data_IF_688865626676
#
_entry.id   IF_688865626676
#
_cell.length_a   1.000
_cell.length_b   1.000
_cell.length_c   1.000
_cell.angle_alpha   90.00
_cell.angle_beta   90.00
_cell.angle_gamma   90.00
#
_symmetry.space_group_name_H-M   'P 1'
#
loop_
_entity.id
_entity.type
_entity.pdbx_description
1 polymer ?
#
# COMPACT_ATOMS: atom_id res chain seq x y z
N UNK A 1 -16.78 5.24 -11.42
CA UNK A 1 -16.20 3.86 -10.97
C UNK A 1 -17.19 2.93 -12.10
N UNK A 2 -16.45 2.15 -13.17
CA UNK A 2 -17.27 1.65 -13.71
C UNK A 2 -17.09 -0.15 -12.99
N UNK A 3 -18.13 -0.91 -13.28
CA UNK A 3 -18.44 -2.38 -13.31
C UNK A 3 -17.36 -3.33 -12.87
N UNK A 4 -16.61 -3.27 -13.90
CA UNK A 4 -15.46 -4.13 -14.24
C UNK A 4 -14.37 -3.54 -13.33
N UNK A 5 -13.72 -2.89 -13.21
CA UNK A 5 -13.41 -2.07 -12.15
C UNK A 5 -13.88 -2.23 -10.50
N UNK A 6 -14.69 -1.84 -10.65
CA UNK A 6 -15.49 -2.27 -9.06
C UNK A 6 -15.13 -4.20 -8.50
N UNK A 7 -15.12 -4.88 -9.82
CA UNK A 7 -15.08 -6.04 -9.87
C UNK A 7 -13.44 -6.61 -8.97
N UNK A 8 -12.80 -5.95 -10.03
CA UNK A 8 -11.05 -5.64 -9.33
C UNK A 8 -10.79 -4.95 -8.61
N UNK A 9 -11.47 -3.91 -7.78
CA UNK A 9 -10.85 -4.00 -6.79
C UNK A 9 -11.24 -4.45 -5.42
N UNK A 10 -12.67 -4.85 -5.76
CA UNK A 10 -13.35 -6.19 -4.28
C UNK A 10 -11.89 -7.02 -4.39
N UNK A 11 -11.71 -8.16 -5.28
CA UNK A 11 -11.16 -9.20 -5.52
C UNK A 11 -9.24 -8.22 -4.77
N UNK A 12 -9.40 -7.51 -4.95
CA UNK A 12 -7.79 -6.87 -3.96
C UNK A 12 -8.07 -7.15 -2.86
N UNK A 13 -9.08 -5.95 -2.51
CA UNK A 13 -9.59 -6.22 -1.56
C UNK A 13 -9.73 -7.80 -0.77
N UNK A 14 -10.17 -8.58 -0.74
CA UNK A 14 -10.09 -10.12 -0.82
C UNK A 14 -8.38 -10.67 -0.02
N UNK A 15 -7.58 -10.07 -1.18
CA UNK A 15 -5.87 -10.48 -1.08
C UNK A 15 -5.97 -9.63 0.85
N UNK A 16 -6.09 -8.86 1.18
CA UNK A 16 -6.05 -8.45 2.51
C UNK A 16 -6.76 -9.12 3.78
N UNK A 17 -7.76 -10.30 3.11
CA UNK A 17 -7.99 -10.89 3.98
C UNK A 17 -9.61 -9.88 4.28
N UNK A 18 -9.98 -8.53 3.38
CA UNK A 18 -11.10 -7.63 3.82
C UNK A 18 -12.21 -8.22 2.36
N UNK A 19 -13.46 -8.55 3.40
CA UNK A 19 -14.72 -8.75 2.57
C UNK A 19 -15.37 -7.94 2.90
N UNK A 20 -16.19 -6.99 1.29
CA UNK A 20 -16.51 -5.91 0.84
C UNK A 20 -17.84 -6.09 1.80
N UNK A 21 -18.55 -7.62 2.20
CA UNK A 21 -20.11 -7.78 2.77
C UNK A 21 -19.90 -7.38 4.01
N UNK A 22 -18.90 -7.54 4.87
CA UNK A 22 -18.59 -7.81 6.26
C UNK A 22 -18.40 -5.79 6.49
N UNK A 23 -18.02 -5.01 5.76
CA UNK A 23 -17.73 -3.83 6.19
C UNK A 23 -18.39 -2.58 4.95
N UNK A 24 -19.37 -3.25 3.92
CA UNK A 24 -19.91 -2.02 2.94
C UNK A 24 -20.98 -1.48 3.60
N UNK A 25 -21.74 -1.87 4.80
CA UNK A 25 -23.10 -1.09 5.81
C UNK A 25 -22.51 -0.64 6.79
N UNK A 26 -21.13 -0.47 7.04
CA UNK A 26 -20.27 0.27 8.28
C UNK A 26 -19.99 1.78 7.93
N UNK A 27 -20.35 2.52 8.85
CA UNK A 27 -19.92 4.12 9.16
C UNK A 27 -18.20 3.55 8.82
N UNK A 28 -17.21 4.60 8.32
CA UNK A 28 -15.69 4.72 8.43
C UNK A 28 -15.30 4.60 9.82
N UNK A 29 -16.33 5.69 11.16
CA UNK A 29 -15.54 5.50 12.21
C UNK A 29 -16.12 4.12 12.72
N UNK A 30 -16.41 2.83 12.23
CA UNK A 30 -16.34 1.94 12.97
C UNK A 30 -15.68 0.50 12.56
N UNK A 31 -15.07 1.09 11.22
CA UNK A 31 -13.55 0.25 10.95
C UNK A 31 -12.41 0.58 11.53
N UNK A 32 -11.86 -0.57 11.68
CA UNK A 32 -10.52 -0.44 12.23
C UNK A 32 -9.49 0.45 11.46
N UNK A 33 -8.71 1.21 12.14
CA UNK A 33 -7.29 2.06 11.55
C UNK A 33 -6.76 0.92 10.12
N UNK A 34 -6.16 -0.06 10.71
CA UNK A 34 -5.66 -1.04 9.88
C UNK A 34 -6.46 -1.43 8.43
N UNK A 35 -7.61 -1.64 8.68
CA UNK A 35 -8.86 -1.90 7.74
C UNK A 35 -9.15 -0.84 7.04
N UNK A 36 -9.51 0.39 7.52
CA UNK A 36 -9.82 1.62 6.62
C UNK A 36 -8.34 2.13 6.19
N UNK A 37 -7.00 2.17 6.56
CA UNK A 37 -5.52 2.39 5.75
C UNK A 37 -5.83 1.22 4.59
N UNK A 38 -5.87 0.34 4.80
CA UNK A 38 -5.63 -0.78 3.07
C UNK A 38 -6.79 -0.24 2.09
N UNK A 39 -7.92 -0.47 2.67
CA UNK A 39 -9.19 -0.24 2.14
C UNK A 39 -8.84 1.46 1.25
N UNK A 40 -8.59 2.22 2.24
CA UNK A 40 -7.79 3.88 1.24
C UNK A 40 -6.64 3.48 -0.01
N UNK A 41 -5.70 2.72 0.48
CA UNK A 41 -4.73 2.33 -0.31
C UNK A 41 -4.90 1.53 -1.59
N UNK A 42 -5.65 0.38 -0.98
CA UNK A 42 -5.99 -0.43 -2.79
C UNK A 42 -7.24 0.86 -3.46
N UNK A 43 -7.54 1.80 -2.67
CA UNK A 43 -8.83 2.79 -3.21
C UNK A 43 -8.08 3.31 -4.52
N UNK A 44 -6.59 4.00 -4.15
CA UNK A 44 -6.00 5.36 -4.32
C UNK A 44 -4.97 4.17 -5.29
N UNK A 45 -4.73 3.29 -5.47
CA UNK A 45 -3.81 2.22 -6.32
C UNK A 45 -4.95 1.53 -7.31
N UNK A 46 -5.99 1.77 -7.25
CA UNK A 46 -7.00 1.36 -8.22
C UNK A 46 -7.49 2.46 -9.29
N UNK A 47 -7.19 3.88 -8.77
CA UNK A 47 -7.55 4.89 -9.40
C UNK A 47 -6.46 5.17 -10.43
N UNK A 48 -6.75 5.66 -11.77
CA UNK A 48 -5.19 5.81 -12.87
C UNK A 48 -4.50 7.37 -12.23
N UNK A 49 -4.14 7.18 -11.32
CA UNK A 49 -2.82 7.86 -10.76
C UNK A 49 -1.44 7.36 -11.49
N UNK A 50 -0.24 8.01 -11.90
CA UNK A 50 1.11 8.09 -12.19
C UNK A 50 2.04 8.04 -11.11
N UNK A 51 1.62 8.70 -9.85
CA UNK A 51 2.30 8.45 -8.73
C UNK A 51 1.19 8.22 -7.49
N UNK A 52 1.74 7.19 -6.53
CA UNK A 52 1.49 7.25 -5.56
C UNK A 52 2.00 7.67 -4.47
N UNK A 53 1.37 8.42 -3.81
CA UNK A 53 2.66 9.19 -2.16
C UNK A 53 1.83 8.39 -1.26
N UNK A 54 2.24 7.52 -0.44
CA UNK A 54 2.12 7.43 0.87
C UNK A 54 2.56 7.48 1.77
N UNK A 55 1.94 8.43 3.36
CA UNK A 55 2.67 8.66 4.33
C UNK A 55 2.59 7.60 5.88
N UNK A 56 3.77 6.85 5.61
CA UNK A 56 3.25 5.81 7.04
C UNK A 56 2.33 4.91 6.69
N UNK A 57 2.86 4.14 5.38
CA UNK A 57 1.36 2.79 5.39
C UNK A 57 1.47 2.00 6.13
N UNK A 58 2.65 1.59 6.75
CA UNK A 58 2.59 0.40 7.45
C UNK A 58 2.16 0.89 9.05
N UNK A 59 2.11 1.91 9.49
CA UNK A 59 1.88 2.02 10.76
C UNK A 59 0.41 1.23 11.20
N UNK A 60 0.53 1.04 12.73
CA UNK A 60 -0.63 0.05 12.94
C UNK A 60 -0.92 -1.10 12.50
N UNK A 61 0.05 -1.64 11.08
CA UNK A 61 -0.75 -2.76 10.65
C UNK A 61 0.76 -3.65 11.41
N UNK A 62 -0.37 -5.12 11.67
CA UNK A 62 0.29 -6.26 11.81
C UNK A 62 0.94 -7.12 10.85
N UNK A 63 2.39 -7.39 10.92
CA UNK A 63 3.18 -8.54 10.09
C UNK A 63 2.49 -8.88 8.97
N UNK A 64 1.47 -9.99 9.01
CA UNK A 64 0.99 -10.41 8.30
C UNK A 64 0.59 -9.12 6.69
N UNK A 65 -0.67 -8.54 7.44
CA UNK A 65 -0.88 -6.84 6.75
C UNK A 65 0.36 -6.39 5.65
N UNK A 66 1.42 -6.05 6.74
CA UNK A 66 2.46 -5.59 5.84
C UNK A 66 3.09 -6.48 4.68
N UNK A 67 3.54 -7.89 4.57
CA UNK A 67 3.72 -8.55 3.88
C UNK A 67 3.04 -8.60 2.73
N UNK A 68 0.85 -8.39 3.02
CA UNK A 68 0.58 -8.61 1.89
C UNK A 68 0.30 -7.41 1.19
N UNK A 69 0.40 -5.85 2.38
CA UNK A 69 0.67 -4.31 1.44
C UNK A 69 2.28 -4.38 0.58
N UNK A 70 3.52 -5.20 1.31
CA UNK A 70 4.68 -5.30 0.04
C UNK A 70 4.21 -5.66 -1.15
N UNK A 71 4.01 -6.75 -1.20
CA UNK A 71 3.45 -7.64 -1.92
C UNK A 71 2.67 -6.88 -3.39
N UNK A 72 1.72 -6.35 -2.24
CA UNK A 72 0.51 -5.61 -3.37
C UNK A 72 0.97 -4.46 -4.10
N UNK A 73 2.12 -3.90 -3.38
CA UNK A 73 2.71 -2.29 -4.14
C UNK A 73 3.58 -2.60 -4.85
N UNK A 74 4.45 -3.80 -4.45
CA UNK A 74 5.45 -4.25 -5.49
C UNK A 74 4.73 -4.79 -7.02
N UNK A 75 3.06 -5.19 -7.15
CA UNK A 75 2.53 -5.41 -8.03
C UNK A 75 2.42 -4.21 -8.97
N UNK A 76 1.57 -3.00 -7.85
CA UNK A 76 1.65 -1.86 -8.51
C UNK A 76 2.77 -1.08 -8.98
N UNK A 77 3.98 -1.20 -8.63
CA UNK A 77 5.17 -0.20 -9.07
C UNK A 77 5.94 -0.92 -10.37
N UNK A 78 4.95 -2.17 -11.20
CA UNK A 78 5.61 -2.95 -12.10
C UNK A 78 5.18 -1.47 -13.27
N UNK A 79 3.73 -0.80 -13.26
CA UNK A 79 3.81 0.30 -14.34
C UNK A 79 3.43 1.48 -13.55
N UNK A 80 3.77 1.90 -12.20
CA UNK A 80 3.41 3.33 -11.57
C UNK A 80 4.28 3.43 -10.73
N UNK A 81 4.60 4.55 -10.50
CA UNK A 81 5.54 5.00 -9.30
C UNK A 81 5.08 5.64 -7.98
N UNK A 82 6.01 5.29 -6.88
CA UNK A 82 5.69 4.86 -5.64
C UNK A 82 6.68 6.37 -5.23
N UNK A 83 5.73 6.62 -3.79
CA UNK A 83 6.99 7.84 -2.68
C UNK A 83 6.13 7.21 -1.55
N UNK A 84 7.04 7.00 -1.19
CA UNK A 84 7.05 6.05 0.71
C UNK A 84 7.42 7.42 1.74
N UNK A 85 7.25 7.80 2.15
CA UNK A 85 7.47 8.23 3.66
C UNK A 85 7.05 7.63 5.14
N UNK A 86 8.24 6.95 5.53
CA UNK A 86 8.24 6.20 6.53
C UNK A 86 9.38 5.95 7.64
N UNK A 87 8.69 5.57 8.85
CA UNK A 87 10.56 5.09 9.70
C UNK A 87 10.61 3.52 9.41
N UNK A 88 9.58 2.65 9.29
CA UNK A 88 9.67 1.30 8.68
C UNK A 88 11.01 1.21 8.14
N UNK A 89 12.10 1.07 8.58
CA UNK A 89 12.98 0.71 7.58
C UNK A 89 13.23 -0.99 6.85
N UNK A 90 12.25 -1.46 7.28
CA UNK A 90 12.78 -3.15 6.66
C UNK A 90 11.23 -3.25 5.53
N UNK A 91 10.48 -1.99 5.46
CA UNK A 91 9.28 -1.75 4.39
C UNK A 91 10.29 -0.99 3.34
N UNK A 92 10.79 0.20 3.53
CA UNK A 92 11.35 0.79 2.99
C UNK A 92 12.65 0.26 2.30
N UNK A 93 13.50 -0.45 2.64
CA UNK A 93 14.68 -1.26 2.31
C UNK A 93 14.09 -2.78 1.21
N UNK A 94 12.55 -3.07 1.74
CA UNK A 94 11.89 -4.43 0.65
C UNK A 94 11.36 -3.78 -0.18
N UNK A 95 11.07 -2.25 -0.34
CA UNK A 95 10.35 -2.03 -1.68
C UNK A 95 10.93 -0.99 -2.02
N UNK A 96 11.71 -0.13 -1.46
CA UNK A 96 12.26 0.88 -2.63
C UNK A 96 13.73 1.00 -3.33
N UNK A 97 14.10 1.19 -4.04
CA UNK A 97 15.06 1.01 -5.11
C UNK A 97 16.13 2.60 -4.64
N UNK A 98 15.46 3.36 -4.32
CA UNK A 98 16.04 5.29 -3.59
C UNK A 98 15.63 5.26 -2.54
N UNK A 99 16.25 5.57 -1.39
CA UNK A 99 15.98 5.95 -0.06
C UNK A 99 16.75 7.47 0.37
N UNK A 100 15.94 8.08 1.02
CA UNK A 100 16.17 9.28 1.19
C UNK A 100 16.55 9.15 2.56
N UNK A 101 17.45 9.42 3.69
CA UNK A 101 17.63 10.12 4.56
C UNK A 101 17.52 11.46 4.91
N UNK A 102 16.15 11.48 5.82
CA UNK A 102 15.99 13.50 5.72
C UNK A 102 17.23 13.92 6.82
N UNK A 103 17.43 13.12 8.22
CA UNK A 103 17.99 13.66 9.30
C UNK A 103 19.61 13.49 8.63
N UNK A 104 20.15 12.66 7.77
CA UNK A 104 21.39 12.59 7.42
C UNK A 104 21.46 13.68 6.09
N UNK A 105 20.35 13.91 4.92
CA UNK A 105 20.48 13.95 3.71
C UNK A 105 21.04 13.73 2.57
N UNK A 106 21.45 12.24 3.18
CA UNK A 106 21.66 10.65 2.29
C UNK A 106 20.84 10.32 1.55
N UNK A 107 21.41 10.17 -0.14
CA UNK A 107 20.33 9.62 -1.19
C UNK A 107 21.40 7.87 -0.86
N UNK A 108 20.60 6.77 -0.62
CA UNK A 108 20.76 5.35 -0.71
C UNK A 108 20.45 4.72 -2.23
N UNK A 109 21.31 4.34 -3.26
CA UNK A 109 20.39 3.09 -4.01
C UNK A 109 20.51 1.62 -3.10
N UNK A 110 19.25 0.99 -3.66
CA UNK A 110 19.06 -0.40 -3.08
C UNK A 110 18.80 -1.11 -4.13
N UNK A 111 19.99 -1.63 -4.48
CA UNK A 111 19.93 -2.67 -5.82
C UNK A 111 19.35 -4.34 -5.33
N UNK A 112 19.65 -3.91 -3.57
CA UNK A 112 18.64 -5.58 -2.95
C UNK A 112 17.16 -5.41 -3.72
N UNK A 113 16.36 -4.30 -3.94
CA UNK A 113 15.01 -4.57 -4.43
C UNK A 113 14.62 -5.09 -5.36
N UNK A 114 14.01 -6.63 -5.56
CA UNK A 114 13.64 -7.23 -6.49
C UNK A 114 11.68 -7.28 -6.72
N UNK A 115 11.79 -6.38 -7.77
CA UNK A 115 9.70 -6.33 -8.05
C UNK A 115 9.84 -8.05 -9.09
N UNK A 116 8.90 -9.04 -8.11
CA UNK A 116 8.69 -9.99 -8.54
C UNK A 116 7.06 -9.97 -8.99
#
# INVERSE_FOLDING_TARGET
>A
FNIRKTNTFLNRLIRFQISWNAIADLPGDKLSWPTLRIFLIVLLAHCEYDILILDEPTFGLGWGQRKRLRKFLGEYLTQNHLIVVSHDRDFLFSMCDQIIDIDSSKVMQNSLVKFE
#
